data_IF_923832016703
#
_entry.id   IF_923832016703
#
_cell.length_a   1.000
_cell.length_b   1.000
_cell.length_c   1.000
_cell.angle_alpha   90.00
_cell.angle_beta   90.00
_cell.angle_gamma   90.00
#
_symmetry.space_group_name_H-M   'P 1'
#
loop_
_entity.id
_entity.type
_entity.pdbx_description
1 polymer ?
#
# COMPACT_ATOMS: atom_id res chain seq x y z
N UNK A 1 24.66 -4.67 -1.40
CA UNK A 1 23.73 -4.96 0.10
C UNK A 1 23.51 -6.06 -0.25
N UNK A 2 22.42 -6.42 1.18
CA UNK A 2 22.15 -7.40 1.70
C UNK A 2 20.10 -7.46 1.05
N UNK A 3 20.33 -7.90 -0.26
CA UNK A 3 18.77 -7.48 -0.35
C UNK A 3 17.57 -8.30 0.70
N UNK A 4 16.50 -7.98 0.49
CA UNK A 4 15.44 -8.46 1.20
C UNK A 4 15.26 -10.51 0.88
N UNK A 5 14.98 -11.01 2.10
CA UNK A 5 14.73 -12.25 1.80
C UNK A 5 14.00 -13.22 1.79
N UNK A 6 13.00 -14.16 1.25
CA UNK A 6 12.23 -15.27 1.46
C UNK A 6 12.54 -16.16 2.32
N UNK A 7 11.68 -16.82 2.95
CA UNK A 7 11.99 -18.09 3.86
C UNK A 7 10.62 -18.82 3.81
N UNK A 8 10.54 -19.63 2.96
CA UNK A 8 9.05 -20.07 3.01
C UNK A 8 8.96 -21.92 3.41
N UNK A 9 10.34 -22.26 4.23
CA UNK A 9 10.40 -23.48 4.79
C UNK A 9 9.03 -23.60 5.74
N UNK A 10 8.56 -22.72 6.57
CA UNK A 10 7.51 -23.37 7.55
C UNK A 10 6.26 -23.34 7.00
N UNK A 11 6.34 -22.91 6.01
CA UNK A 11 5.00 -22.82 5.02
C UNK A 11 5.08 -24.38 3.92
N UNK A 12 6.32 -24.37 3.05
CA UNK A 12 5.78 -25.61 2.03
C UNK A 12 6.20 -26.81 3.92
N UNK A 13 6.16 -27.16 4.79
CA UNK A 13 6.50 -28.15 5.32
C UNK A 13 4.88 -28.44 5.64
N UNK A 14 4.06 -27.67 5.14
CA UNK A 14 2.67 -28.25 5.07
C UNK A 14 2.16 -28.70 3.83
N UNK A 15 2.88 -28.65 2.63
CA UNK A 15 2.14 -28.93 1.45
C UNK A 15 3.39 -30.63 1.07
N UNK A 16 2.80 -31.28 0.26
CA UNK A 16 3.27 -32.48 0.18
C UNK A 16 4.91 -32.39 -0.06
N UNK A 17 5.61 -33.09 -0.40
CA UNK A 17 6.95 -33.02 -0.96
C UNK A 17 7.21 -32.92 -2.33
N UNK A 18 7.76 -31.51 -2.85
CA UNK A 18 8.10 -31.03 -3.93
C UNK A 18 6.58 -30.24 -4.65
N UNK A 19 5.53 -30.38 -3.85
CA UNK A 19 4.72 -29.79 -4.04
C UNK A 19 4.74 -27.90 -4.58
N UNK A 20 5.72 -27.01 -4.09
CA UNK A 20 6.37 -25.77 -4.36
C UNK A 20 6.85 -25.78 -5.44
N UNK A 21 7.88 -27.10 -6.01
CA UNK A 21 8.49 -27.21 -7.39
C UNK A 21 7.36 -27.20 -7.90
N UNK A 22 6.64 -28.20 -8.06
CA UNK A 22 5.31 -28.45 -9.05
C UNK A 22 4.60 -27.18 -10.00
N UNK A 23 4.49 -25.72 -9.21
CA UNK A 23 4.58 -24.67 -9.72
C UNK A 23 4.94 -23.97 -10.67
N UNK A 24 6.43 -24.18 -10.74
CA UNK A 24 7.27 -23.70 -11.47
C UNK A 24 7.21 -24.64 -12.89
N UNK A 25 6.51 -24.73 -13.57
CA UNK A 25 6.36 -24.19 -15.16
C UNK A 25 4.96 -23.38 -15.35
N UNK A 26 4.01 -23.31 -14.07
CA UNK A 26 3.15 -22.25 -14.11
C UNK A 26 3.74 -20.79 -13.74
N UNK A 27 4.56 -20.97 -12.75
CA UNK A 27 5.02 -19.67 -12.51
C UNK A 27 5.79 -18.84 -13.67
N UNK A 28 6.41 -19.89 -14.49
CA UNK A 28 7.19 -19.29 -15.35
C UNK A 28 6.48 -19.21 -16.99
N UNK A 29 5.62 -19.63 -17.11
CA UNK A 29 4.46 -19.54 -17.98
C UNK A 29 4.16 -18.43 -17.63
N UNK A 30 3.35 -17.91 -16.47
CA UNK A 30 2.86 -16.73 -16.04
C UNK A 30 3.96 -15.21 -16.53
N UNK A 31 5.32 -15.31 -15.66
CA UNK A 31 5.81 -14.63 -15.74
C UNK A 31 6.81 -14.27 -17.80
N UNK A 32 6.45 -15.68 -18.24
CA UNK A 32 6.23 -15.22 -19.72
C UNK A 32 5.41 -14.18 -20.13
N UNK A 33 4.22 -14.59 -20.01
CA UNK A 33 3.13 -14.08 -20.20
C UNK A 33 3.08 -12.52 -19.89
N UNK A 34 3.35 -12.27 -18.75
CA UNK A 34 3.97 -10.57 -17.91
C UNK A 34 4.50 -10.02 -19.24
N UNK A 35 5.60 -10.68 -19.52
CA UNK A 35 6.75 -10.26 -20.37
C UNK A 35 6.24 -9.88 -21.85
N UNK A 36 5.95 -10.58 -22.16
CA UNK A 36 5.83 -10.56 -23.61
C UNK A 36 4.52 -10.21 -23.72
N UNK A 37 3.51 -9.34 -22.75
CA UNK A 37 2.49 -8.62 -22.59
C UNK A 37 1.30 -9.75 -23.31
N UNK A 38 0.67 -11.08 -22.93
CA UNK A 38 0.12 -12.08 -23.53
C UNK A 38 -1.04 -12.27 -22.34
N UNK A 39 -0.68 -11.71 -21.16
CA UNK A 39 -1.13 -12.23 -19.90
C UNK A 39 -2.93 -11.41 -20.03
N UNK A 40 -4.24 -11.77 -19.24
CA UNK A 40 -4.95 -11.28 -18.61
C UNK A 40 -4.78 -9.86 -18.60
N UNK A 41 -5.18 -8.93 -19.20
CA UNK A 41 -5.38 -7.19 -18.36
C UNK A 41 -4.21 -6.71 -19.02
N UNK A 42 -3.41 -7.20 -19.56
CA UNK A 42 -1.78 -6.46 -20.58
C UNK A 42 -1.95 -5.74 -21.11
N UNK A 43 -3.53 -4.69 -21.18
CA UNK A 43 -3.03 -3.83 -21.18
C UNK A 43 -2.81 -2.72 -19.66
N UNK A 44 -2.67 -2.99 -19.13
CA UNK A 44 -2.36 -2.50 -17.88
C UNK A 44 -0.73 -2.83 -16.70
N UNK A 45 0.20 -3.32 -18.01
CA UNK A 45 1.41 -3.76 -17.36
C UNK A 45 2.46 -2.32 -17.74
N UNK A 46 2.19 -1.46 -17.38
CA UNK A 46 3.06 -0.10 -17.72
C UNK A 46 3.96 -0.09 -16.15
N UNK A 47 3.55 -1.16 -15.03
CA UNK A 47 4.32 -0.75 -13.86
C UNK A 47 5.39 -1.80 -13.75
N UNK A 48 5.37 -3.12 -14.74
CA UNK A 48 6.57 -4.13 -14.78
C UNK A 48 7.78 -3.73 -15.09
N UNK A 49 8.03 -2.83 -15.74
CA UNK A 49 9.48 -2.03 -16.00
C UNK A 49 9.47 -0.69 -15.52
N UNK A 50 8.47 0.15 -14.93
CA UNK A 50 8.68 1.17 -14.41
C UNK A 50 9.80 1.59 -13.49
N UNK A 51 10.32 0.74 -12.80
CA UNK A 51 11.28 1.03 -11.94
C UNK A 51 12.78 1.34 -12.72
N UNK A 52 12.94 0.34 -13.51
CA UNK A 52 14.05 1.01 -14.56
C UNK A 52 14.17 1.69 -15.61
N UNK A 53 12.65 1.97 -16.12
CA UNK A 53 12.60 3.54 -17.13
C UNK A 53 12.26 4.50 -16.26
N UNK A 54 12.23 4.62 -15.11
CA UNK A 54 12.82 6.33 -14.17
C UNK A 54 13.91 6.74 -14.14
N UNK A 55 13.80 8.11 -15.37
CA UNK A 55 14.82 8.84 -15.37
C UNK A 55 15.20 9.79 -14.17
N UNK A 56 16.25 10.10 -14.05
CA UNK A 56 16.84 10.79 -12.70
C UNK A 56 16.33 12.24 -13.42
N UNK A 57 16.12 12.82 -14.16
CA UNK A 57 15.42 13.98 -14.94
C UNK A 57 13.79 13.96 -14.31
N UNK A 58 13.62 13.00 -14.45
CA UNK A 58 11.96 12.95 -13.85
C UNK A 58 11.79 12.84 -12.33
N UNK A 59 13.13 12.26 -11.60
CA UNK A 59 12.72 12.54 -10.35
C UNK A 59 13.24 13.45 -9.51
N UNK A 60 14.46 14.20 -10.58
CA UNK A 60 14.50 16.05 -9.93
C UNK A 60 12.99 16.78 -10.14
N UNK A 61 12.09 16.52 -11.49
CA UNK A 61 11.41 17.58 -11.41
C UNK A 61 9.98 17.24 -10.43
N UNK A 62 10.06 15.69 -9.69
CA UNK A 62 8.86 15.16 -8.62
C UNK A 62 9.77 16.11 -7.78
N UNK A 63 11.27 16.21 -7.54
CA UNK A 63 12.04 16.66 -6.04
C UNK A 63 11.21 18.29 -6.06
N UNK A 64 11.76 18.71 -7.14
CA UNK A 64 11.69 20.09 -7.35
C UNK A 64 10.33 20.77 -6.87
N UNK A 65 9.11 19.93 -7.66
CA UNK A 65 7.75 20.46 -7.23
C UNK A 65 7.63 19.84 -5.70
N UNK A 66 7.86 19.06 -4.87
CA UNK A 66 8.15 18.52 -3.62
C UNK A 66 9.00 19.63 -2.93
N UNK A 67 9.84 20.59 -3.46
CA UNK A 67 10.59 21.22 -2.72
C UNK A 67 9.54 22.55 -2.36
N UNK A 68 8.88 23.06 -3.63
CA UNK A 68 8.13 24.36 -3.74
C UNK A 68 6.79 23.92 -2.51
N UNK A 69 6.36 22.95 -2.35
CA UNK A 69 5.33 22.53 -1.48
C UNK A 69 5.91 23.02 0.16
N UNK A 70 6.97 21.92 0.21
CA UNK A 70 8.13 22.18 1.44
C UNK A 70 8.10 23.52 1.99
N UNK A 71 8.88 24.49 0.61
CA UNK A 71 9.35 25.61 0.91
C UNK A 71 7.84 26.71 1.50
N UNK A 72 6.81 26.31 1.35
CA UNK A 72 5.42 27.45 1.13
C UNK A 72 3.85 26.45 1.83
N UNK A 73 4.67 25.21 2.86
CA UNK A 73 3.28 24.44 3.35
C UNK A 73 3.58 24.43 4.16
N UNK A 74 2.68 24.25 5.74
CA UNK A 74 2.68 23.86 7.11
C UNK A 74 2.28 22.44 6.98
N UNK A 75 1.94 22.17 5.95
CA UNK A 75 0.63 21.21 5.77
C UNK A 75 0.75 21.08 4.19
N UNK A 76 0.71 19.69 3.75
CA UNK A 76 0.04 19.08 2.49
C UNK A 76 -0.99 17.88 2.51
N UNK A 77 -1.67 18.39 2.15
CA UNK A 77 -2.95 17.45 2.00
C UNK A 77 -3.07 16.63 0.62
N UNK A 78 -3.00 15.32 0.70
CA UNK A 78 -2.98 14.49 -0.62
C UNK A 78 -4.55 13.69 -0.35
N UNK A 79 -5.64 14.59 -1.44
CA UNK A 79 -6.58 14.11 -1.67
C UNK A 79 -6.71 12.78 -2.72
N UNK A 80 -6.70 11.85 -2.30
CA UNK A 80 -6.95 10.46 -3.29
C UNK A 80 -7.57 9.39 -2.46
N UNK A 81 -8.02 8.38 -3.16
CA UNK A 81 -8.62 7.00 -2.44
C UNK A 81 -7.90 6.11 -3.45
N UNK A 82 -7.85 4.91 -2.35
CA UNK A 82 -7.55 3.57 -2.85
C UNK A 82 -6.46 3.59 -2.55
N UNK A 83 -5.75 2.97 -4.34
CA UNK A 83 -4.31 3.37 -4.87
C UNK A 83 -3.77 4.93 -4.85
N UNK A 84 -4.30 6.05 -4.97
CA UNK A 84 -4.33 7.22 -5.22
C UNK A 84 -3.44 7.71 -3.68
N UNK A 85 -3.62 6.97 -2.43
CA UNK A 85 -3.37 7.01 -1.15
C UNK A 85 -1.91 6.32 -0.46
N UNK A 86 -2.90 4.76 -0.51
CA UNK A 86 -2.48 3.77 0.11
C UNK A 86 -0.73 3.45 0.16
N UNK A 87 -0.70 3.52 -1.07
CA UNK A 87 1.10 3.24 -1.50
C UNK A 87 1.74 4.54 -0.68
N UNK A 88 1.37 5.61 -1.07
CA UNK A 88 2.10 6.94 -0.26
C UNK A 88 2.44 7.03 1.02
N UNK A 89 1.11 6.49 1.73
CA UNK A 89 0.59 7.04 3.01
C UNK A 89 1.71 5.33 3.48
N UNK A 90 1.75 4.36 2.80
CA UNK A 90 2.69 3.03 3.29
C UNK A 90 3.94 3.16 3.40
N UNK A 91 4.66 3.73 2.65
CA UNK A 91 6.11 4.59 2.71
C UNK A 91 6.19 5.44 3.22
N UNK A 92 5.42 6.38 3.51
CA UNK A 92 5.51 7.76 4.36
C UNK A 92 5.47 7.23 6.15
N UNK A 93 4.55 6.34 6.73
CA UNK A 93 4.47 5.89 7.67
C UNK A 93 5.39 4.97 8.25
N UNK A 94 6.31 3.94 7.09
CA UNK A 94 6.77 3.17 7.36
C UNK A 94 8.60 4.07 7.79
N UNK A 95 8.51 5.12 7.06
CA UNK A 95 9.73 5.63 7.18
C UNK A 95 10.07 7.01 8.09
N UNK A 96 8.65 7.51 8.63
CA UNK A 96 8.15 8.66 9.61
C UNK A 96 8.60 8.34 10.96
N UNK A 97 8.55 9.01 11.78
CA UNK A 97 8.78 9.06 13.32
C UNK A 97 7.23 8.71 13.29
N UNK A 98 7.26 7.91 14.35
CA UNK A 98 5.83 7.44 15.12
C UNK A 98 4.97 8.83 15.72
N UNK A 99 5.96 9.67 16.04
CA UNK A 99 5.38 11.22 16.59
C UNK A 99 5.78 12.47 15.90
N UNK A 100 5.78 12.25 14.43
CA UNK A 100 6.43 12.99 13.69
C UNK A 100 5.64 14.36 13.63
N UNK A 101 4.47 14.29 14.05
CA UNK A 101 2.78 15.24 14.03
C UNK A 101 3.13 16.05 15.34
N UNK A 102 3.82 15.57 16.08
CA UNK A 102 3.80 16.13 17.91
C UNK A 102 5.15 16.83 17.49
N UNK A 103 6.07 16.65 16.94
CA UNK A 103 7.23 16.89 17.19
C UNK A 103 7.66 18.65 16.61
N UNK A 104 8.23 19.43 17.27
CA UNK A 104 8.21 21.26 17.15
C UNK A 104 8.99 21.42 15.63
N UNK A 105 10.05 20.69 15.93
CA UNK A 105 11.10 20.96 14.92
C UNK A 105 10.61 20.07 13.20
N UNK A 106 9.60 20.71 12.23
CA UNK A 106 9.49 20.59 11.19
C UNK A 106 10.13 21.02 9.98
N UNK A 107 10.93 20.31 10.03
CA UNK A 107 11.58 20.63 8.47
C UNK A 107 11.02 19.97 7.57
N UNK A 108 10.03 19.69 7.27
CA UNK A 108 8.84 19.14 6.54
C UNK A 108 7.32 19.52 7.14
N UNK A 109 6.61 19.80 5.80
CA UNK A 109 5.12 19.59 6.27
C UNK A 109 4.58 18.39 6.87
N UNK A 110 3.41 18.76 8.02
CA UNK A 110 2.95 17.39 8.41
C UNK A 110 1.83 17.17 7.17
N UNK A 111 1.85 15.71 6.45
CA UNK A 111 1.48 15.20 5.09
C UNK A 111 -0.19 14.77 5.56
N UNK A 112 -0.72 14.79 5.30
CA UNK A 112 -2.30 14.48 5.37
C UNK A 112 -3.23 13.97 4.51
N UNK A 113 -3.96 13.08 4.67
CA UNK A 113 -4.75 12.50 3.82
C UNK A 113 -6.02 12.43 3.54
N UNK A 114 -6.60 12.49 2.82
CA UNK A 114 -8.13 13.10 2.44
C UNK A 114 -8.63 12.47 1.41
N UNK A 115 -9.82 12.57 1.23
CA UNK A 115 -10.89 11.88 0.02
C UNK A 115 -10.93 10.09 0.09
N UNK A 116 -10.55 9.49 0.84
CA UNK A 116 -10.15 8.51 1.01
C UNK A 116 -11.66 8.00 1.82
N UNK A 117 -12.28 8.98 2.63
CA UNK A 117 -13.67 8.57 3.42
C UNK A 117 -14.56 9.81 2.52
N UNK A 118 -15.89 9.96 3.05
CA UNK A 118 -16.56 11.16 3.26
C UNK A 118 -17.10 10.60 4.48
N UNK A 119 -16.79 10.71 5.17
CA UNK A 119 -17.13 10.98 6.91
C UNK A 119 -16.80 12.87 6.93
N UNK A 120 -18.05 13.02 7.27
CA UNK A 120 -18.37 14.56 7.62
C UNK A 120 -17.49 15.12 8.89
N UNK A 121 -17.77 14.49 10.41
CA UNK A 121 -16.48 14.85 11.02
C UNK A 121 -15.42 15.03 10.22
N UNK A 122 -14.71 13.73 9.94
CA UNK A 122 -13.46 13.82 9.67
C UNK A 122 -12.98 15.27 8.96
N UNK A 123 -13.79 15.22 7.63
CA UNK A 123 -13.43 16.50 6.68
C UNK A 123 -13.71 17.76 7.33
N UNK A 124 -14.83 18.23 8.47
CA UNK A 124 -14.86 19.17 9.38
C UNK A 124 -13.39 19.42 10.26
N UNK A 125 -13.36 18.88 10.50
CA UNK A 125 -12.28 18.45 11.20
C UNK A 125 -10.90 18.91 10.86
N UNK A 126 -10.13 18.37 9.69
CA UNK A 126 -9.79 18.56 8.86
C UNK A 126 -9.87 20.25 8.36
N UNK A 127 -10.63 20.93 7.92
CA UNK A 127 -11.12 21.94 7.45
C UNK A 127 -10.81 23.12 8.45
N UNK A 128 -10.87 22.50 9.86
CA UNK A 128 -10.87 23.42 10.71
C UNK A 128 -9.42 23.23 11.87
N UNK A 129 -8.79 22.19 11.22
CA UNK A 129 -7.32 22.27 11.68
C UNK A 129 -6.54 22.95 10.61
N UNK A 130 -7.14 22.82 9.18
CA UNK A 130 -5.95 23.74 8.10
C UNK A 130 -6.58 25.49 8.62
N UNK A 131 -7.05 26.06 9.26
CA UNK A 131 -7.53 27.32 9.30
C UNK A 131 -6.68 28.00 10.12
N UNK A 132 -6.29 28.95 9.16
CA UNK A 132 -4.86 29.63 9.41
C UNK A 132 -3.60 29.17 9.22
N UNK A 133 -3.17 28.14 8.47
CA UNK A 133 -2.53 26.96 8.05
C UNK A 133 -2.02 27.53 6.58
N UNK A 134 -0.50 27.40 6.00
CA UNK A 134 -0.24 27.80 5.03
C UNK A 134 -0.39 26.08 4.62
N UNK A 135 -1.13 26.03 3.91
CA UNK A 135 -1.28 24.57 3.70
C UNK A 135 -1.20 24.03 1.52
N UNK A 136 -0.59 22.85 1.32
CA UNK A 136 -0.86 22.95 0.15
C UNK A 136 -1.50 21.52 -0.15
N UNK A 137 -2.63 21.41 -1.63
CA UNK A 137 -2.91 19.89 -1.66
C UNK A 137 -2.50 19.22 -3.43
N UNK A 138 -2.28 18.07 -3.05
CA UNK A 138 -1.99 16.91 -3.97
C UNK A 138 -2.78 16.51 -4.43
N UNK A 139 -3.97 16.99 -5.20
CA UNK A 139 -4.83 16.20 -5.92
C UNK A 139 -4.40 15.05 -6.74
N UNK A 140 -5.13 13.69 -6.11
CA UNK A 140 -4.36 12.42 -6.87
C UNK A 140 -5.78 11.84 -7.44
N UNK A 141 -6.27 12.04 -8.81
CA UNK A 141 -7.22 11.12 -9.23
C UNK A 141 -7.48 11.49 -10.61
N UNK A 142 -7.20 10.25 -11.20
CA UNK A 142 -7.39 9.82 -13.07
C UNK A 142 -8.17 10.32 -13.77
N UNK A 143 -9.35 10.32 -13.15
CA UNK A 143 -10.84 10.89 -14.08
C UNK A 143 -11.08 12.61 -13.37
N UNK A 144 -10.66 12.72 -11.97
CA UNK A 144 -11.56 14.10 -11.40
C UNK A 144 -13.10 13.82 -10.94
N UNK A 145 -13.42 12.71 -11.05
CA UNK A 145 -14.90 12.67 -10.97
C UNK A 145 -15.32 11.36 -9.75
N UNK A 146 -13.95 10.95 -9.42
CA UNK A 146 -14.22 9.79 -7.82
C UNK A 146 -15.40 10.82 -6.77
N UNK A 147 -16.01 10.27 -6.43
CA UNK A 147 -16.88 11.28 -5.42
C UNK A 147 -16.38 11.62 -4.11
N UNK A 148 -16.03 10.71 -3.52
CA UNK A 148 -14.65 10.89 -2.37
C UNK A 148 -13.50 12.49 -2.53
N UNK A 149 -12.78 11.94 -3.69
CA UNK A 149 -11.96 12.70 -4.18
C UNK A 149 -11.99 13.92 -4.59
N UNK A 150 -13.30 14.10 -5.38
CA UNK A 150 -13.66 15.26 -5.88
C UNK A 150 -14.20 16.10 -5.25
N UNK A 151 -15.08 15.50 -3.78
CA UNK A 151 -15.81 16.77 -3.11
C UNK A 151 -14.45 17.31 -2.09
N UNK A 152 -14.06 16.18 -1.96
CA UNK A 152 -12.51 16.37 -0.66
C UNK A 152 -11.92 17.70 -1.47
N UNK A 153 -11.21 17.61 -2.43
CA UNK A 153 -10.24 18.43 -3.65
C UNK A 153 -11.48 20.12 -3.99
N UNK A 154 -12.24 19.79 -4.00
CA UNK A 154 -13.61 21.52 -4.11
C UNK A 154 -13.48 21.85 -2.78
N UNK A 155 -13.43 21.59 -1.79
CA UNK A 155 -13.92 21.88 -0.13
C UNK A 155 -12.44 22.22 0.05
N UNK A 156 -11.10 21.72 -0.22
CA UNK A 156 -9.40 22.41 -0.03
C UNK A 156 -9.76 22.89 -0.81
N UNK A 157 -10.16 23.26 -2.08
CA UNK A 157 -9.40 24.32 -3.17
C UNK A 157 -10.10 25.61 -2.63
N UNK A 158 -11.24 25.22 -2.42
CA UNK A 158 -11.80 26.49 -2.11
C UNK A 158 -11.54 27.33 -0.76
N UNK A 159 -10.83 26.65 0.02
CA UNK A 159 -9.77 26.85 1.26
C UNK A 159 -9.06 27.55 1.19
N UNK A 160 -7.68 26.60 0.44
CA UNK A 160 -6.49 27.39 -0.15
C UNK A 160 -6.59 28.64 -0.75
N UNK A 161 -7.59 28.87 -1.73
CA UNK A 161 -7.93 30.01 -2.04
C UNK A 161 -8.32 31.45 -1.37
N UNK A 162 -9.58 30.98 -0.48
CA UNK A 162 -9.75 31.44 0.40
C UNK A 162 -8.54 32.39 1.46
N UNK A 163 -8.06 31.36 1.69
CA UNK A 163 -6.81 31.41 3.08
C UNK A 163 -5.36 32.35 2.50
N UNK A 164 -5.42 31.87 1.55
CA UNK A 164 -3.81 32.09 0.46
C UNK A 164 -3.63 33.14 -0.73
N UNK A 165 -4.70 33.41 -0.88
CA UNK A 165 -5.30 33.53 -2.29
C UNK A 165 -4.89 32.69 -3.87
N UNK A 166 -5.57 33.56 -4.74
CA UNK A 166 -5.57 32.48 -5.96
C UNK A 166 -3.75 32.09 -6.26
N UNK A 167 -3.05 33.04 -6.25
CA UNK A 167 -1.74 32.94 -7.00
C UNK A 167 -1.12 31.94 -5.86
N UNK A 168 -1.07 31.80 -4.60
CA UNK A 168 -0.20 30.98 -4.02
C UNK A 168 -0.91 29.61 -4.14
N UNK A 169 -2.46 29.63 -3.74
CA UNK A 169 -3.11 28.31 -4.46
C UNK A 169 -2.15 27.91 -5.89
N UNK A 170 -2.31 28.47 -6.75
CA UNK A 170 -1.74 28.16 -8.16
C UNK A 170 -0.49 27.35 -7.95
N UNK A 171 0.59 27.51 -6.95
CA UNK A 171 2.01 27.21 -6.54
C UNK A 171 2.25 26.13 -6.00
N UNK A 172 0.88 25.73 -4.75
CA UNK A 172 0.84 24.84 -3.67
C UNK A 172 0.03 23.97 -4.13
N UNK A 173 -1.02 23.69 -5.08
CA UNK A 173 -2.14 22.60 -5.85
C UNK A 173 -1.25 22.25 -7.07
N UNK A 174 -1.17 21.19 -6.46
CA UNK A 174 -0.73 19.87 -8.03
C UNK A 174 -1.69 18.95 -8.31
N UNK A 175 -1.44 18.88 -9.52
CA UNK A 175 -2.66 18.09 -9.68
C UNK A 175 -1.74 16.49 -10.00
N UNK A 176 -1.98 15.32 -9.78
CA UNK A 176 -1.63 14.29 -10.36
C UNK A 176 -3.12 13.42 -10.82
N UNK A 177 -2.87 13.10 -12.52
CA UNK A 177 -4.39 12.99 -13.22
C UNK A 177 -4.21 12.28 -14.58
N UNK A 178 -4.97 12.32 -15.27
CA UNK A 178 -5.01 12.08 -17.08
C UNK A 178 -3.72 13.13 -17.56
N UNK A 179 -3.43 12.53 -19.01
CA UNK A 179 -2.51 13.13 -19.57
C UNK A 179 -3.43 14.09 -20.48
N UNK A 180 -4.83 14.21 -21.59
CA UNK A 180 -5.23 14.69 -21.79
C UNK A 180 -7.39 15.37 -21.41
N UNK A 181 -7.83 14.49 -20.60
CA UNK A 181 -9.08 14.56 -20.16
C UNK A 181 -9.50 14.19 -18.69
N UNK A 182 -10.84 14.27 -18.22
CA UNK A 182 -11.33 14.38 -17.16
C UNK A 182 -11.41 15.68 -16.34
N UNK A 183 -12.14 15.88 -15.01
CA UNK A 183 -12.58 17.20 -14.91
C UNK A 183 -11.45 17.21 -13.72
N UNK A 184 -10.02 16.84 -13.74
CA UNK A 184 -8.98 17.12 -12.56
C UNK A 184 -8.06 17.74 -13.81
N UNK A 185 -7.47 16.92 -14.88
CA UNK A 185 -7.33 17.65 -16.15
C UNK A 185 -7.56 19.24 -16.30
N UNK A 186 -8.90 19.07 -16.76
CA UNK A 186 -9.26 20.32 -17.22
C UNK A 186 -9.12 21.67 -15.98
N UNK A 187 -9.39 21.33 -15.08
CA UNK A 187 -9.51 22.39 -14.06
C UNK A 187 -7.67 22.84 -13.79
N UNK A 188 -7.21 21.62 -13.68
CA UNK A 188 -5.61 21.59 -13.67
C UNK A 188 -4.99 22.79 -15.11
N UNK A 189 -5.65 22.74 -16.14
CA UNK A 189 -5.28 23.78 -16.79
C UNK A 189 -5.99 25.31 -16.92
N UNK A 190 -7.39 25.17 -16.53
CA UNK A 190 -7.54 26.59 -16.53
C UNK A 190 -7.33 26.40 -15.21
N UNK A 191 -6.74 26.43 -14.18
CA UNK A 191 -6.51 27.02 -12.99
C UNK A 191 -4.75 27.42 -12.81
N UNK A 192 -3.86 26.88 -14.13
CA UNK A 192 -2.39 26.71 -14.10
C UNK A 192 -1.81 25.83 -12.67
N UNK A 193 -2.38 25.06 -12.39
CA UNK A 193 -1.71 24.22 -11.57
C UNK A 193 -0.66 23.46 -12.14
N UNK A 194 0.41 22.78 -11.23
CA UNK A 194 1.29 22.06 -11.81
C UNK A 194 0.91 20.69 -11.78
N UNK A 195 1.03 20.34 -12.68
CA UNK A 195 0.42 18.61 -13.25
C UNK A 195 1.72 17.45 -13.04
N UNK A 196 1.04 16.35 -12.90
CA UNK A 196 2.01 14.94 -13.52
C UNK A 196 0.75 13.99 -14.34
N UNK A 197 1.12 13.58 -14.68
CA UNK A 197 0.29 12.40 -15.35
C UNK A 197 0.59 10.84 -14.86
N UNK A 198 -0.63 10.22 -14.70
CA UNK A 198 -1.17 8.69 -14.18
C UNK A 198 -0.67 8.54 -15.31
N UNK A 199 0.08 6.79 -15.73
CA UNK A 199 -0.10 6.41 -16.82
C UNK A 199 -1.21 5.92 -17.13
N UNK A 200 -1.59 5.45 -18.32
CA UNK A 200 -2.47 4.84 -18.38
C UNK A 200 -2.72 3.60 -18.63
N UNK A 201 -1.42 2.73 -18.76
CA UNK A 201 -1.10 1.54 -18.76
C UNK A 201 -0.61 0.78 -17.13
N UNK A 202 -1.13 2.04 -16.04
CA UNK A 202 -1.07 1.74 -14.64
C UNK A 202 -2.04 1.53 -14.13
N UNK A 203 -2.23 0.35 -13.15
CA UNK A 203 -3.33 0.38 -12.18
C UNK A 203 -3.23 1.21 -11.12
N UNK A 204 -4.08 1.40 -10.42
CA UNK A 204 -4.15 2.00 -8.91
C UNK A 204 -3.08 1.66 -8.07
N UNK A 205 -3.43 0.27 -7.77
CA UNK A 205 -2.58 -0.60 -6.94
C UNK A 205 -1.59 -0.40 -7.37
N UNK A 206 -1.34 -0.77 -7.93
CA UNK A 206 0.30 -0.78 -8.68
C UNK A 206 1.11 1.06 -9.26
N UNK A 207 0.90 1.86 -8.09
CA UNK A 207 0.97 3.28 -8.77
C UNK A 207 2.09 3.97 -7.99
N UNK A 208 2.43 3.46 -6.55
CA UNK A 208 3.28 3.80 -5.89
C UNK A 208 4.40 4.53 -6.50
N UNK A 209 5.02 4.00 -7.26
CA UNK A 209 6.18 4.23 -8.22
C UNK A 209 5.97 5.55 -9.35
N UNK A 210 5.03 5.45 -9.41
CA UNK A 210 4.35 6.71 -10.28
C UNK A 210 4.38 8.03 -9.32
N UNK A 211 3.93 9.08 -10.54
CA UNK A 211 3.66 10.52 -9.44
C UNK A 211 2.60 10.55 -8.23
N UNK A 212 2.09 9.76 -7.99
CA UNK A 212 0.75 9.07 -7.33
C UNK A 212 1.59 8.93 -6.00
N UNK A 213 2.44 8.44 -5.94
CA UNK A 213 3.29 7.71 -4.84
C UNK A 213 4.32 8.85 -4.46
N UNK A 214 5.21 9.10 -5.72
CA UNK A 214 6.49 9.80 -5.60
C UNK A 214 6.36 11.07 -4.31
N UNK A 215 5.58 11.81 -5.68
CA UNK A 215 5.15 13.42 -4.90
C UNK A 215 4.93 13.52 -3.66
N UNK A 216 3.75 12.49 -2.70
CA UNK A 216 3.99 12.86 -1.66
C UNK A 216 4.86 12.18 -0.63
N UNK A 217 5.56 11.47 -0.83
CA UNK A 217 6.94 10.79 -0.24
C UNK A 217 7.91 11.88 -0.69
N UNK A 218 8.40 12.17 -1.62
CA UNK A 218 9.17 13.66 -1.35
C UNK A 218 8.85 14.96 -0.77
N UNK A 219 7.11 15.59 -0.51
CA UNK A 219 7.07 16.04 -0.21
C UNK A 219 6.87 15.71 1.42
N UNK A 220 7.13 14.81 1.61
CA UNK A 220 7.35 13.59 3.16
C UNK A 220 8.90 14.18 3.65
N UNK A 221 9.57 14.40 2.86
CA UNK A 221 11.16 14.49 3.41
C UNK A 221 11.78 13.13 2.62
N UNK A 222 11.04 12.49 2.19
CA UNK A 222 11.79 11.34 1.91
C UNK A 222 12.73 10.60 0.57
N UNK A 223 13.27 10.27 0.40
CA UNK A 223 14.82 9.85 -0.93
C UNK A 223 14.02 8.96 -1.69
N UNK A 224 13.01 9.67 -2.72
CA UNK A 224 12.65 8.80 -3.66
C UNK A 224 13.76 8.41 -4.40
N UNK A 225 14.92 8.56 -4.73
CA UNK A 225 15.79 8.21 -5.61
C UNK A 225 16.51 6.73 -5.32
N UNK A 226 16.28 6.52 -3.74
CA UNK A 226 16.57 5.59 -3.14
C UNK A 226 15.60 4.66 -3.16
N UNK A 227 14.01 4.87 -2.89
CA UNK A 227 13.15 4.05 -2.81
C UNK A 227 12.93 3.48 -4.44
N UNK A 228 13.19 4.19 -5.27
CA UNK A 228 13.31 3.50 -6.58
C UNK A 228 14.77 2.86 -7.38
N UNK A 229 15.68 3.14 -6.25
CA UNK A 229 16.75 2.04 -6.84
C UNK A 229 16.54 0.87 -5.79
N UNK A 230 15.91 0.53 -5.02
CA UNK A 230 15.67 0.00 -3.99
C UNK A 230 14.69 -1.36 -4.91
N UNK A 231 13.68 -0.53 -5.97
CA UNK A 231 12.71 -1.24 -6.52
C UNK A 231 13.04 -1.90 -7.99
N UNK A 232 14.22 -0.85 -8.44
CA UNK A 232 15.37 -1.65 -9.93
C UNK A 232 15.97 -2.51 -9.21
N UNK A 233 16.84 -2.59 -7.88
CA UNK A 233 17.24 -3.75 -7.89
C UNK A 233 16.56 -5.06 -7.32
N UNK A 234 14.88 -5.10 -7.49
CA UNK A 234 14.37 -5.93 -6.77
C UNK A 234 13.41 -6.19 -8.36
N UNK A 235 13.48 -5.68 -9.21
CA UNK A 235 13.09 -6.05 -10.49
C UNK A 235 14.01 -6.18 -11.56
N UNK A 236 15.62 -6.41 -11.35
CA UNK A 236 16.73 -7.69 -11.74
C UNK A 236 16.54 -8.95 -10.59
N UNK A 237 16.58 -9.07 -9.56
CA UNK A 237 16.46 -10.01 -8.55
C UNK A 237 15.47 -10.89 -8.94
N UNK A 238 13.92 -9.90 -9.38
CA UNK A 238 12.85 -11.13 -9.45
C UNK A 238 12.59 -11.44 -10.96
N UNK A 239 13.42 -10.83 -12.27
CA UNK A 239 13.16 -11.06 -13.56
C UNK A 239 13.27 -11.93 -13.71
N UNK A 240 12.26 -12.60 -15.42
CA UNK A 240 11.92 -13.80 -15.36
C UNK A 240 13.07 -14.51 -15.78
N UNK A 241 14.40 -14.30 -16.10
CA UNK A 241 15.72 -15.15 -16.28
C UNK A 241 16.05 -15.56 -14.43
N UNK A 242 15.45 -14.91 -13.67
CA UNK A 242 15.87 -15.59 -12.69
C UNK A 242 15.46 -17.50 -12.42
N UNK A 243 16.50 -17.77 -11.67
CA UNK A 243 16.58 -19.18 -10.89
C UNK A 243 14.90 -19.21 -10.38
N UNK A 244 13.86 -20.52 -10.74
CA UNK A 244 13.00 -20.30 -9.87
C UNK A 244 13.21 -20.18 -8.33
N UNK A 245 14.13 -21.18 -8.28
CA UNK A 245 14.72 -21.58 -6.62
C UNK A 245 14.99 -19.99 -6.09
N UNK A 246 15.55 -19.10 -6.80
CA UNK A 246 16.33 -17.88 -6.45
C UNK A 246 15.70 -16.91 -6.73
N UNK A 247 14.37 -16.95 -7.54
CA UNK A 247 13.30 -15.83 -7.15
C UNK A 247 12.49 -15.58 -6.32
N UNK A 248 12.49 -14.60 -5.59
CA UNK A 248 11.61 -14.59 -4.58
C UNK A 248 10.11 -14.57 -4.75
N UNK A 249 9.54 -13.63 -5.63
CA UNK A 249 8.55 -13.55 -6.12
C UNK A 249 8.06 -14.54 -6.86
N UNK A 250 8.81 -15.62 -7.22
CA UNK A 250 8.34 -16.83 -8.05
C UNK A 250 7.99 -18.02 -6.96
N UNK A 251 8.88 -18.20 -5.43
CA UNK A 251 8.54 -18.52 -4.94
C UNK A 251 7.16 -18.51 -3.62
N UNK A 252 7.13 -17.29 -3.63
CA UNK A 252 6.11 -16.69 -2.96
C UNK A 252 4.66 -16.81 -3.56
N UNK A 253 4.56 -16.62 -5.14
CA UNK A 253 3.34 -16.82 -5.71
C UNK A 253 3.02 -18.49 -6.01
N UNK A 254 4.24 -19.56 -5.98
CA UNK A 254 3.96 -20.81 -5.76
C UNK A 254 3.39 -21.05 -4.48
N UNK A 255 3.93 -21.12 -3.58
CA UNK A 255 3.75 -21.08 -1.97
C UNK A 255 2.22 -21.19 -1.87
N UNK A 256 2.27 -19.92 -2.09
CA UNK A 256 0.44 -18.99 -1.55
C UNK A 256 -0.51 -19.64 -2.84
N UNK A 257 -0.17 -20.11 -3.79
CA UNK A 257 -1.06 -21.50 -4.84
C UNK A 257 -1.11 -22.40 -4.29
N UNK A 258 0.02 -23.12 -3.60
CA UNK A 258 -0.35 -24.24 -3.14
C UNK A 258 -0.74 -24.14 -1.85
N UNK A 259 -0.61 -23.61 -0.59
CA UNK A 259 -1.35 -23.41 0.32
C UNK A 259 -3.09 -23.33 -0.41
N UNK A 260 -3.60 -22.29 -0.94
CA UNK A 260 -5.07 -22.13 -1.50
C UNK A 260 -5.09 -23.38 -2.16
N UNK A 261 -4.58 -24.14 -2.99
CA UNK A 261 -5.32 -25.56 -3.54
C UNK A 261 -5.11 -26.35 -2.38
N UNK A 262 -4.39 -26.05 -1.16
CA UNK A 262 -4.77 -27.23 0.11
C UNK A 262 -5.72 -26.85 1.28
N UNK A 263 -6.52 -26.00 1.14
CA UNK A 263 -7.92 -25.06 1.46
C UNK A 263 -7.57 -23.87 2.53
N UNK A 264 -6.14 -23.34 2.61
CA UNK A 264 -5.79 -22.03 3.11
C UNK A 264 -6.10 -20.79 2.65
N UNK A 265 -7.23 -20.45 3.21
CA UNK A 265 -8.14 -19.05 2.12
C UNK A 265 -8.19 -17.85 2.31
N UNK A 266 -7.46 -17.65 3.41
CA UNK A 266 -6.89 -16.33 4.55
C UNK A 266 -5.05 -16.49 4.39
N UNK A 267 -5.25 -15.40 3.97
CA UNK A 267 -3.68 -14.57 4.29
C UNK A 267 -3.31 -13.79 5.26
N UNK A 268 -2.65 -14.36 6.21
CA UNK A 268 -2.73 -12.52 7.30
C UNK A 268 -1.13 -11.92 6.89
N UNK A 269 -1.29 -11.22 7.16
CA UNK A 269 0.12 -10.19 6.98
C UNK A 269 0.46 -10.17 8.41
N UNK A 270 1.43 -10.39 8.44
CA UNK A 270 1.63 -9.98 10.16
C UNK A 270 3.13 -9.05 10.37
N UNK A 271 2.93 -8.17 11.08
CA UNK A 271 4.11 -6.75 11.16
C UNK A 271 4.38 -6.75 12.57
N UNK A 272 5.88 -6.76 13.33
CA UNK A 272 5.96 -6.24 14.01
C UNK A 272 6.71 -4.82 15.04
N UNK A 273 6.69 -4.22 13.13
CA UNK A 273 7.04 -3.09 13.29
C UNK A 273 5.65 -2.07 13.08
N UNK A 274 5.21 -1.15 14.05
CA UNK A 274 3.36 -0.65 14.56
C UNK A 274 3.75 0.47 12.54
N UNK A 275 4.95 0.52 12.82
CA UNK A 275 4.95 1.79 11.36
C UNK A 275 5.12 0.71 10.10
N UNK A 276 4.65 -0.17 10.08
CA UNK A 276 3.95 -1.21 8.66
C UNK A 276 3.03 -1.43 8.51
N UNK A 277 1.76 -0.70 9.33
CA UNK A 277 0.34 -1.02 9.45
C UNK A 277 -0.08 -0.84 8.03
N UNK A 278 0.44 0.72 7.36
CA UNK A 278 0.14 1.03 6.12
C UNK A 278 0.52 0.06 4.92
N UNK A 279 1.52 -0.41 5.39
CA UNK A 279 2.30 -1.35 4.29
C UNK A 279 1.46 -2.78 4.24
N UNK A 280 0.53 -3.24 5.15
CA UNK A 280 0.00 -4.57 4.95
C UNK A 280 -1.44 -3.75 4.77
N UNK A 281 -2.00 -2.77 4.69
CA UNK A 281 -3.05 -2.10 4.24
C UNK A 281 -3.20 -1.69 2.45
N UNK A 282 -1.91 -1.11 2.45
CA UNK A 282 -1.37 -1.45 0.31
C UNK A 282 -1.42 -3.00 0.47
N UNK A 283 -0.38 -3.81 0.51
CA UNK A 283 -0.56 -5.39 0.71
C UNK A 283 -2.20 -6.01 0.27
N UNK A 284 -3.41 -5.61 1.04
CA UNK A 284 -4.60 -5.93 1.26
C UNK A 284 -5.11 -5.44 0.07
N UNK A 285 -5.29 -3.96 -0.58
CA UNK A 285 -5.85 -3.76 -1.37
C UNK A 285 -5.22 -4.42 -3.06
N UNK A 286 -3.82 -4.49 -2.94
CA UNK A 286 -3.18 -5.18 -4.23
C UNK A 286 -3.41 -6.40 -4.58
N UNK A 287 -3.24 -7.18 -3.60
CA UNK A 287 -4.13 -8.47 -3.32
C UNK A 287 -5.44 -9.08 -3.48
N UNK A 288 -6.28 -8.02 -2.75
CA UNK A 288 -7.51 -8.36 -2.83
C UNK A 288 -8.42 -7.71 -3.80
N UNK A 289 -8.22 -6.89 -4.59
CA UNK A 289 -8.29 -6.32 -6.20
C UNK A 289 -7.77 -7.23 -7.22
N UNK A 290 -6.55 -7.57 -6.71
CA UNK A 290 -5.87 -8.62 -8.18
C UNK A 290 -6.65 -10.19 -7.94
N UNK A 291 -6.78 -10.96 -7.07
CA UNK A 291 -7.08 -11.97 -6.69
C UNK A 291 -8.11 -12.41 -6.72
N UNK A 292 -9.57 -11.52 -5.76
CA UNK A 292 -10.76 -11.75 -5.42
C UNK A 292 -11.16 -11.94 -6.61
N UNK A 293 -11.50 -12.53 -7.74
CA UNK A 293 -12.26 -12.41 -8.91
C UNK A 293 -12.86 -14.05 -8.80
N UNK A 294 -13.74 -14.56 -9.62
CA UNK A 294 -14.52 -15.26 -10.31
C UNK A 294 -14.77 -16.06 -8.98
N UNK A 295 -15.07 -15.75 -7.90
CA UNK A 295 -14.89 -16.38 -6.87
C UNK A 295 -13.77 -17.03 -6.42
N UNK A 296 -12.81 -16.83 -6.63
CA UNK A 296 -11.69 -17.40 -6.26
C UNK A 296 -11.18 -16.36 -5.27
N UNK A 297 -9.64 -16.77 -4.90
CA UNK A 297 -8.93 -15.72 -4.40
C UNK A 297 -8.78 -15.83 -2.83
N UNK A 298 -7.11 -15.84 -2.25
CA UNK A 298 -6.92 -15.78 -0.83
C UNK A 298 -7.24 -14.15 -0.71
N UNK A 299 -8.33 -14.60 0.49
CA UNK A 299 -8.49 -13.41 1.55
C UNK A 299 -7.75 -12.38 2.16
N UNK A 300 -6.66 -11.38 1.88
CA UNK A 300 -6.04 -10.70 2.63
C UNK A 300 -6.56 -10.01 3.97
N UNK A 301 -6.28 -10.38 4.36
CA UNK A 301 -5.98 -9.83 6.48
C UNK A 301 -4.64 -9.47 6.90
N UNK A 302 -4.77 -8.57 8.28
CA UNK A 302 -3.45 -8.33 8.56
C UNK A 302 -3.86 -8.20 9.91
N UNK A 303 -2.48 -8.44 10.64
CA UNK A 303 -2.43 -8.24 12.10
C UNK A 303 -1.02 -7.62 12.57
N UNK A 304 -1.37 -6.52 13.30
CA UNK A 304 0.01 -5.46 14.46
C UNK A 304 0.34 -6.21 15.49
N UNK A 305 0.97 -7.16 15.62
CA UNK A 305 1.88 -8.19 16.52
C UNK A 305 2.81 -7.26 17.29
N UNK A 306 2.68 -6.64 18.71
CA UNK A 306 2.19 -8.04 19.67
C UNK A 306 0.81 -7.43 20.11
N UNK A 307 0.22 -6.51 19.86
CA UNK A 307 -0.87 -6.14 20.19
C UNK A 307 -2.27 -6.90 19.78
N UNK A 308 -2.32 -7.65 18.51
CA UNK A 308 -3.12 -8.42 17.98
C UNK A 308 -3.25 -9.69 18.73
N UNK A 309 -1.95 -9.98 19.40
CA UNK A 309 -2.29 -11.23 20.39
C UNK A 309 -3.05 -11.44 20.96
N UNK A 310 -3.18 -10.69 21.71
CA UNK A 310 -4.04 -10.01 22.49
C UNK A 310 -5.85 -9.62 21.73
N UNK A 311 -5.88 -10.36 20.53
CA UNK A 311 -7.45 -9.99 20.29
C UNK A 311 -7.28 -11.35 19.03
N UNK A 312 -6.57 -11.13 18.28
CA UNK A 312 -6.66 -12.55 17.02
C UNK A 312 -6.03 -13.45 17.61
N UNK A 313 -4.89 -13.31 18.59
CA UNK A 313 -3.83 -14.73 18.83
C UNK A 313 -5.01 -15.91 19.25
N UNK A 314 -5.91 -16.40 19.83
CA UNK A 314 -6.28 -17.53 19.91
C UNK A 314 -7.14 -18.06 18.86
N UNK A 315 -7.76 -17.19 17.70
CA UNK A 315 -8.28 -17.59 16.57
C UNK A 315 -7.28 -18.24 15.88
N UNK A 316 -6.05 -17.41 15.76
CA UNK A 316 -4.50 -18.02 14.42
C UNK A 316 -4.25 -19.23 15.55
N UNK A 317 -3.82 -19.33 16.54
CA UNK A 317 -3.55 -20.77 17.65
C UNK A 317 -4.81 -21.60 17.61
N UNK A 318 -5.78 -21.24 17.64
CA UNK A 318 -6.80 -22.63 17.90
C UNK A 318 -8.12 -22.26 17.51
N UNK A 319 -8.15 -21.72 16.26
CA UNK A 319 -9.63 -21.72 15.36
C UNK A 319 -9.39 -22.49 14.12
N UNK A 320 -10.17 -22.19 13.31
CA UNK A 320 -10.23 -22.82 12.16
C UNK A 320 -8.71 -23.03 11.04
N UNK A 321 -8.43 -24.02 10.62
CA UNK A 321 -7.21 -24.05 9.70
C UNK A 321 -7.07 -23.72 8.34
N UNK A 322 -7.66 -22.86 8.33
CA UNK A 322 -7.98 -22.18 6.90
C UNK A 322 -6.84 -21.13 6.32
N UNK A 323 -6.31 -20.78 7.48
CA UNK A 323 -5.30 -19.46 7.29
C UNK A 323 -4.17 -20.00 7.41
N UNK A 324 -3.48 -18.60 6.34
CA UNK A 324 -1.67 -19.31 6.74
C UNK A 324 -0.94 -17.50 7.43
N UNK A 325 0.24 -17.03 7.43
CA UNK A 325 0.94 -15.96 7.71
C UNK A 325 1.85 -15.52 7.03
N UNK A 326 1.87 -14.17 6.33
CA UNK A 326 3.36 -13.98 6.15
C UNK A 326 4.01 -12.38 6.86
N UNK A 327 4.82 -12.68 7.02
CA UNK A 327 5.63 -11.59 8.46
C UNK A 327 6.58 -11.05 7.55
N UNK A 328 5.98 -10.50 7.84
CA UNK A 328 7.12 -8.93 7.56
C UNK A 328 8.30 -8.70 8.85
N UNK A 329 9.85 -9.26 8.48
CA UNK A 329 10.60 -9.20 9.87
C UNK A 329 11.83 -8.26 9.64
N UNK A 330 11.55 -7.14 9.97
CA UNK A 330 12.87 -6.09 10.23
C UNK A 330 14.08 -6.76 10.61
N UNK A 331 14.99 -6.99 10.07
CA UNK A 331 16.26 -7.26 10.80
C UNK A 331 16.98 -6.13 12.07
N UNK A 332 17.21 -5.21 12.30
CA UNK A 332 17.66 -3.83 12.86
C UNK A 332 16.46 -2.80 12.87
N UNK A 333 16.12 -2.54 14.09
CA UNK A 333 15.72 -1.33 14.57
C UNK A 333 16.45 0.33 14.24
N UNK A 334 16.00 1.24 13.74
CA UNK A 334 16.33 2.28 13.37
C UNK A 334 16.84 2.71 14.76
N UNK A 335 16.67 2.98 15.38
CA UNK A 335 16.98 3.33 17.04
C UNK A 335 17.28 2.40 18.24
N UNK A 336 17.83 2.24 19.32
CA UNK A 336 18.27 1.76 20.09
C UNK A 336 17.52 2.04 21.52
N UNK A 337 17.02 1.05 22.18
CA UNK A 337 16.44 1.50 23.35
C UNK A 337 16.47 0.03 24.29
N UNK A 338 17.67 0.31 25.80
CA UNK A 338 17.51 -0.66 26.48
C UNK A 338 16.56 -0.85 27.46
N UNK A 339 16.04 -1.92 28.30
CA UNK A 339 15.46 -1.56 29.29
C UNK A 339 16.36 -1.16 30.41
N UNK A 340 15.88 -0.60 31.54
CA UNK A 340 15.94 -0.29 32.77
C UNK A 340 16.27 -0.96 34.08
N UNK A 341 16.67 -1.16 34.85
CA UNK A 341 16.95 -1.91 36.20
C UNK A 341 16.12 -1.43 36.99
N UNK A 342 14.76 -2.14 37.70
CA UNK A 342 14.71 -1.73 39.10
C UNK A 342 14.22 -2.41 40.12
N UNK A 343 14.93 -1.25 40.99
CA UNK A 343 15.06 -1.42 42.28
C UNK A 343 14.32 -2.49 42.71
N UNK A 344 12.99 -2.40 42.49
CA UNK A 344 11.74 -3.19 43.72
C UNK A 344 11.34 -4.56 42.68
N UNK A 345 12.24 -4.64 41.52
CA UNK A 345 11.21 -5.82 40.64
C UNK A 345 10.41 -6.00 40.58
N UNK A 346 9.25 -5.45 40.86
CA UNK A 346 7.82 -5.93 41.03
C UNK A 346 6.92 -6.20 39.91
N UNK A 347 7.26 -6.07 38.87
CA UNK A 347 6.58 -6.46 37.80
C UNK A 347 7.73 -7.96 37.23
N UNK A 348 8.68 -8.59 38.15
CA UNK A 348 9.61 -9.16 37.43
C UNK A 348 10.29 -9.62 36.41
N UNK A 349 10.25 -8.13 36.24
CA UNK A 349 11.26 -7.80 34.75
C UNK A 349 13.06 -7.95 34.43
N UNK A 350 13.32 -7.43 35.88
CA UNK A 350 15.02 -7.49 35.77
C UNK A 350 15.54 -8.26 34.96
N UNK A 351 15.29 -9.86 34.88
CA UNK A 351 15.93 -10.72 33.51
C UNK A 351 15.47 -10.02 32.31
N UNK A 352 15.12 -8.75 31.43
CA UNK A 352 15.61 -7.80 30.81
C UNK A 352 16.14 -6.71 30.73
N UNK A 353 16.86 -6.47 32.06
CA UNK A 353 17.89 -5.57 32.20
C UNK A 353 19.03 -5.45 31.55
N UNK A 354 19.19 -4.20 30.85
CA UNK A 354 20.73 -4.20 29.68
C UNK A 354 19.85 -4.78 28.59
N UNK A 355 18.88 -5.35 28.18
CA UNK A 355 18.63 -5.43 26.84
C UNK A 355 18.14 -4.76 25.92
N UNK A 356 17.84 -4.93 24.63
CA UNK A 356 17.28 -4.10 23.90
C UNK A 356 16.07 -4.55 23.58
N UNK A 357 15.32 -3.57 23.80
CA UNK A 357 13.64 -3.49 23.60
C UNK A 357 13.55 -4.39 22.26
N UNK A 358 14.13 -4.17 21.14
CA UNK A 358 14.11 -5.07 19.70
C UNK A 358 14.49 -6.41 19.85
N UNK A 359 15.34 -6.87 20.83
CA UNK A 359 15.68 -8.56 21.09
C UNK A 359 14.22 -8.68 21.50
N UNK A 360 13.69 -8.33 22.58
CA UNK A 360 12.43 -8.95 23.25
C UNK A 360 11.56 -8.80 22.19
N UNK A 361 11.50 -7.80 21.35
CA UNK A 361 10.42 -7.75 20.52
C UNK A 361 10.75 -9.14 19.24
N UNK A 362 12.15 -9.41 18.52
CA UNK A 362 12.65 -10.59 18.16
C UNK A 362 12.16 -12.01 18.93
N UNK A 363 11.62 -12.21 20.24
CA UNK A 363 11.43 -13.50 20.79
C UNK A 363 10.18 -13.46 20.78
N UNK A 364 9.75 -12.86 20.91
CA UNK A 364 8.00 -12.55 20.88
C UNK A 364 7.68 -13.11 19.08
N UNK A 365 8.38 -12.58 18.04
CA UNK A 365 8.41 -12.56 16.83
C UNK A 365 8.30 -14.87 16.51
N UNK A 366 9.74 -14.79 17.22
CA UNK A 366 10.61 -16.43 17.03
C UNK A 366 9.35 -17.44 17.77
N UNK A 367 8.39 -17.07 19.15
CA UNK A 367 7.79 -17.71 19.78
C UNK A 367 6.70 -17.87 19.46
N UNK A 368 6.08 -16.80 18.84
CA UNK A 368 4.60 -16.80 18.01
C UNK A 368 4.95 -18.00 16.70
N UNK A 369 5.79 -17.39 15.91
CA UNK A 369 6.12 -18.32 14.92
C UNK A 369 6.06 -19.98 15.24
N UNK A 370 7.15 -20.01 16.36
CA UNK A 370 6.92 -21.01 16.63
C UNK A 370 5.32 -21.82 17.10
N UNK A 371 5.24 -21.38 18.17
CA UNK A 371 3.26 -21.80 18.27
C UNK A 371 2.44 -21.92 17.44
N UNK A 372 2.01 -21.34 16.50
CA UNK A 372 1.61 -20.96 15.18
C UNK A 372 1.82 -22.15 14.29
N UNK A 373 3.31 -22.44 14.35
CA UNK A 373 3.26 -23.54 13.15
C UNK A 373 3.35 -25.05 13.99
N UNK A 374 3.52 -25.28 14.90
CA UNK A 374 2.93 -26.20 16.14
C UNK A 374 1.58 -26.26 15.98
N UNK A 375 1.10 -25.77 16.17
CA UNK A 375 -0.52 -25.04 15.88
C UNK A 375 -1.35 -25.48 14.98
N UNK A 376 -0.24 -25.49 13.51
CA UNK A 376 -0.92 -25.90 11.74
C UNK A 376 -0.77 -25.18 11.11
N UNK A 377 -0.11 -23.83 11.41
CA UNK A 377 -0.76 -22.43 10.92
C UNK A 377 0.87 -22.21 9.93
N UNK A 378 0.44 -22.74 8.82
CA UNK A 378 1.67 -21.91 7.71
C UNK A 378 2.62 -21.03 8.15
N UNK A 379 3.65 -20.45 7.80
CA UNK A 379 4.29 -19.53 8.00
C UNK A 379 5.20 -18.98 6.91
N UNK A 380 5.35 -18.05 6.32
CA UNK A 380 6.23 -17.24 5.62
C UNK A 380 6.28 -15.90 6.23
N UNK A 381 8.68 -16.26 6.03
CA UNK A 381 9.03 -14.79 6.21
C UNK A 381 9.72 -13.94 5.61
N UNK A 382 9.43 -12.93 5.37
CA UNK A 382 9.73 -11.62 4.37
C UNK A 382 11.07 -10.92 5.71
N UNK A 383 12.36 -11.05 5.55
CA UNK A 383 13.40 -10.21 6.44
C UNK A 383 13.68 -9.47 5.26
N UNK A 384 13.83 -8.02 6.18
CA UNK A 384 14.00 -7.03 5.79
C UNK A 384 14.96 -6.46 6.56
N UNK A 385 16.86 -6.36 6.15
CA UNK A 385 17.26 -5.82 6.77
C UNK A 385 17.44 -4.26 7.53
N UNK A 386 16.78 -3.91 7.27
CA UNK A 386 16.47 -2.27 8.31
C UNK A 386 15.24 -1.60 6.87
N UNK A 387 14.57 -0.67 8.28
CA UNK A 387 13.52 0.20 7.65
C UNK A 387 14.09 1.32 6.94
N UNK A 388 14.10 1.65 5.73
CA UNK A 388 14.72 2.61 4.91
C UNK A 388 14.00 2.90 3.35
N UNK A 389 14.00 3.45 2.92
CA UNK A 389 13.42 4.16 1.62
C UNK A 389 14.42 2.65 0.54
N UNK A 390 15.65 2.21 0.53
CA UNK A 390 15.91 1.81 -0.73
C UNK A 390 14.81 -0.04 -0.38
N UNK A 391 15.09 -0.39 1.16
CA UNK A 391 14.28 -2.05 1.61
C UNK A 391 12.48 -1.43 1.43
N UNK A 392 12.13 -0.16 1.64
CA UNK A 392 10.47 -0.18 1.14
C UNK A 392 10.50 -0.16 -0.25
N UNK A 393 11.17 0.31 -1.45
CA UNK A 393 11.01 0.50 -2.57
C UNK A 393 11.44 -1.20 -2.98
N UNK A 394 12.42 -1.87 -2.47
CA UNK A 394 12.33 -3.45 -2.86
C UNK A 394 10.88 -3.91 -2.25
N UNK A 395 10.55 -3.83 -1.26
CA UNK A 395 9.10 -4.49 -0.93
C UNK A 395 7.87 -4.11 -1.86
N UNK A 396 7.95 -2.78 -1.91
CA UNK A 396 6.84 -2.77 -3.25
C UNK A 396 6.61 -3.55 -4.24
N UNK A 397 7.98 -3.77 -4.87
CA UNK A 397 8.38 -4.19 -6.34
C UNK A 397 8.12 -5.57 -6.22
N UNK A 398 8.87 -6.36 -5.10
CA UNK A 398 8.59 -7.59 -4.87
C UNK A 398 7.17 -7.99 -4.95
N UNK A 399 5.96 -7.07 -4.18
CA UNK A 399 5.09 -7.73 -3.84
C UNK A 399 3.85 -7.54 -5.38
N UNK A 400 4.48 -6.48 -5.65
CA UNK A 400 3.75 -6.20 -7.43
C UNK A 400 4.21 -7.60 -8.24
N UNK A 401 5.28 -7.97 -8.32
CA UNK A 401 5.82 -8.64 -9.13
C UNK A 401 4.82 -9.91 -8.99
N UNK A 402 5.12 -10.52 -7.63
CA UNK A 402 4.35 -11.64 -7.13
C UNK A 402 3.12 -11.69 -7.54
N UNK A 403 2.37 -10.52 -6.85
CA UNK A 403 0.96 -10.69 -6.94
C UNK A 403 0.61 -10.83 -8.79
N UNK A 404 1.37 -10.06 -9.79
CA UNK A 404 0.66 -10.33 -10.86
C UNK A 404 1.32 -12.18 -11.15
N UNK A 405 2.65 -12.11 -10.88
CA UNK A 405 2.39 -13.95 -10.89
C UNK A 405 1.39 -14.83 -10.38
N UNK A 406 1.23 -14.58 -9.56
CA UNK A 406 0.19 -15.58 -8.18
C UNK A 406 -1.22 -14.88 -9.17
N UNK A 407 -1.53 -14.01 -9.38
CA UNK A 407 -3.02 -13.63 -10.16
C UNK A 407 -3.16 -14.61 -11.28
N UNK A 408 -1.77 -14.81 -12.12
CA UNK A 408 -2.49 -15.31 -13.21
C UNK A 408 -1.77 -17.12 -12.72
N UNK A 409 -1.05 -17.49 -12.11
CA UNK A 409 -1.10 -18.66 -11.89
C UNK A 409 -2.49 -19.18 -11.18
N UNK A 410 -3.18 -18.27 -10.69
CA UNK A 410 -4.69 -18.75 -10.19
C UNK A 410 -5.65 -18.55 -11.00
N UNK A 411 -5.23 -18.46 -12.19
CA UNK A 411 -6.20 -18.34 -13.30
C UNK A 411 -7.42 -16.91 -13.74
N UNK A 412 -6.86 -15.98 -12.73
CA UNK A 412 -7.37 -14.41 -13.11
C UNK A 412 -6.95 -13.71 -14.04
N UNK A 413 -7.72 -12.72 -14.09
CA UNK A 413 -7.40 -11.08 -14.48
C UNK A 413 -6.58 -10.36 -13.13
N UNK A 414 -5.40 -10.09 -13.08
CA UNK A 414 -5.06 -9.47 -11.40
C UNK A 414 -4.90 -7.85 -12.07
N UNK A 415 -5.12 -7.56 -13.15
CA UNK A 415 -5.10 -5.89 -13.49
C UNK A 415 -6.71 -5.43 -13.47
N UNK A 416 -7.36 -5.86 -13.52
CA UNK A 416 -9.19 -5.15 -13.48
C UNK A 416 -9.69 -5.20 -12.27
N UNK A 417 -10.53 -4.94 -11.73
CA UNK A 417 -11.66 -4.65 -10.72
C UNK A 417 -13.15 -4.48 -11.17
N UNK A 418 -13.79 -5.16 -11.69
CA UNK A 418 -15.00 -5.27 -12.25
C UNK A 418 -16.09 -4.96 -10.79
N UNK A 419 -15.86 -5.92 -9.43
CA UNK A 419 -16.60 -5.81 -8.56
C UNK A 419 -17.01 -4.77 -7.93
N UNK A 420 -16.21 -3.27 -8.34
CA UNK A 420 -16.27 -2.32 -7.10
C UNK A 420 -17.37 -1.52 -8.44
N UNK A 421 -17.45 -1.79 -9.54
CA UNK A 421 -18.69 -0.87 -10.28
C UNK A 421 -20.12 -0.60 -10.15
N UNK A 422 -20.55 -2.23 -9.11
CA UNK A 422 -22.22 -2.30 -8.63
C UNK A 422 -22.53 -1.38 -7.89
N UNK A 423 -21.48 -1.20 -6.36
CA UNK A 423 -22.09 -0.26 -5.32
C UNK A 423 -21.76 0.63 -5.93
N UNK A 424 -21.28 1.90 -6.72
CA UNK A 424 -20.59 3.02 -7.22
C UNK A 424 -22.37 3.54 -7.97
N UNK A 425 -22.75 2.33 -8.92
CA UNK A 425 -23.76 2.51 -9.79
C UNK A 425 -25.08 2.62 -8.62
N UNK A 426 -25.17 1.91 -7.67
CA UNK A 426 -25.95 2.33 -6.72
C UNK A 426 -25.81 3.53 -6.20
N UNK A 427 -25.34 3.94 -5.72
CA UNK A 427 -24.41 5.24 -4.80
C UNK A 427 -24.83 6.18 -5.76
N UNK A 428 -24.57 6.15 -6.90
CA UNK A 428 -25.36 7.54 -8.18
C UNK A 428 -26.79 7.61 -8.58
N UNK A 429 -27.17 6.09 -8.48
CA UNK A 429 -28.87 6.43 -8.10
C UNK A 429 -29.28 6.73 -6.99
N UNK A 430 -28.83 6.11 -5.87
CA UNK A 430 -29.27 6.99 -4.46
C UNK A 430 -29.16 8.25 -4.52
N UNK A 431 -28.34 8.82 -4.82
CA UNK A 431 -27.71 10.17 -5.11
C UNK A 431 -28.45 11.17 -6.31
N UNK A 432 -29.62 10.73 -6.62
CA UNK A 432 -30.15 11.06 -8.11
C UNK A 432 -29.49 12.18 -9.08
N UNK A 433 -28.00 11.10 -9.18
CA UNK A 433 -27.06 11.74 -10.09
C UNK A 433 -27.69 12.00 -11.88
N UNK A 434 -27.68 12.87 -12.31
CA UNK A 434 -28.09 13.12 -13.59
C UNK A 434 -27.59 11.65 -15.02
N UNK A 435 -28.22 11.23 -15.59
CA UNK A 435 -28.10 10.15 -16.31
C UNK A 435 -28.57 8.63 -15.32
N UNK A 436 -28.69 8.78 -14.48
CA UNK A 436 -29.40 7.29 -13.33
C UNK A 436 -30.80 7.44 -12.90
N UNK A 437 -31.41 7.98 -13.78
CA UNK A 437 -32.85 8.71 -13.48
C UNK A 437 -33.95 7.12 -13.18
N UNK A 438 -33.29 6.00 -14.23
CA UNK A 438 -34.36 4.60 -14.30
C UNK A 438 -33.45 3.95 -13.34
N UNK A 439 -32.21 3.68 -12.97
CA UNK A 439 -31.74 3.55 -11.76
C UNK A 439 -32.60 3.45 -10.23
N UNK A 440 -32.35 5.11 -10.35
CA UNK A 440 -32.69 5.75 -9.15
C UNK A 440 -34.26 5.39 -8.99
N UNK A 441 -35.30 5.29 -9.45
CA UNK A 441 -36.38 4.92 -9.43
C UNK A 441 -36.44 3.34 -9.19
N UNK A 442 -35.55 2.49 -10.21
CA UNK A 442 -35.51 1.26 -9.74
C UNK A 442 -34.87 0.57 -8.00
N UNK A 443 -34.23 1.42 -7.65
CA UNK A 443 -33.52 1.58 -6.64
C UNK A 443 -34.41 1.51 -5.40
N UNK A 444 -35.32 2.84 -5.51
CA UNK A 444 -36.15 3.41 -4.80
C UNK A 444 -37.53 2.63 -4.30
N UNK A 445 -38.31 1.89 -5.76
CA UNK A 445 -39.09 1.37 -5.75
C UNK A 445 -38.55 -0.51 -4.80
N UNK A 446 -37.51 -0.62 -5.22
CA UNK A 446 -37.07 -1.74 -4.42
C UNK A 446 -36.67 -1.66 -2.51
N UNK A 447 -36.18 -0.77 -2.46
CA UNK A 447 -36.17 -0.18 -1.27
C UNK A 447 -37.56 0.16 -0.38
N UNK A 448 -38.20 0.82 -0.70
CA UNK A 448 -39.49 1.14 -0.54
C UNK A 448 -40.55 -0.61 -0.50
N UNK A 449 -40.46 -1.59 -0.62
CA UNK A 449 -41.22 -3.03 -1.12
C UNK A 449 -40.15 -3.81 0.23
N UNK A 450 -38.93 -3.32 0.38
CA UNK A 450 -38.13 -3.96 1.53
C UNK A 450 -38.41 -3.76 2.95
N UNK A 451 -39.16 -2.36 3.29
CA UNK A 451 -39.49 -1.80 4.47
C UNK A 451 -40.76 -1.75 4.88
#
# INVERSE_FOLDING_TARGET
MKNISLDISKAAQFLSEGAVKAFEPQVKAAQEALEAGTCPGNDFLGWLHLPSSITPAFLDEVQATADVLRANCEAVVVAGIGGSYLGAKAVIEALSNSFAWLVADKSNPTILFAGNNIGEDYLSELTEYLKGKKFGVINISKSGTTTETALTFRLLKKQCEEQMGKEMARKVIVAVTDAKRGAARTCADKEGYKSFVIPDNVGGRFSVLTPVGLLPIACAGFDIKQLVAGAVEMEKVCGKDAAFDENPAALYAAVRNGLYQSGKKIEIMVNYQPKLHFMSEWWKQLYGESEGKDKKGIFPASCDVTTDLHSMGQWIQDGERTIFETVISSEQPNRTLLFPDDEENLDGLNFLAGKRVDEVNKMAELGTRLAHVDGGVPNIRISVPELNAYYIGQLIYFFEIACGISGNVLGVNPFNQPGVEAYKKNMFALLDKPGYEADSKAIKERLANEA
#
